data_IF_698552560993
#
_entry.id   IF_698552560993
#
_cell.length_a   1.000
_cell.length_b   1.000
_cell.length_c   1.000
_cell.angle_alpha   90.00
_cell.angle_beta   90.00
_cell.angle_gamma   90.00
#
_symmetry.space_group_name_H-M   'P 1'
#
loop_
_entity.id
_entity.type
_entity.pdbx_description
1 polymer ?
#
# COMPACT_ATOMS: atom_id res chain seq x y z
N UNK A 1 -13.83 -14.80 16.99
CA UNK A 1 -14.72 -14.99 16.54
C UNK A 1 -15.21 -13.85 16.09
N UNK A 2 -14.71 -12.35 17.51
CA UNK A 2 -14.54 -11.21 16.92
C UNK A 2 -13.86 -10.25 15.52
N UNK A 3 -12.49 -11.51 15.60
CA UNK A 3 -11.43 -10.90 14.45
C UNK A 3 -12.31 -11.24 13.17
N UNK A 4 -12.78 -11.97 12.60
CA UNK A 4 -13.59 -12.06 11.50
C UNK A 4 -14.39 -11.37 10.93
N UNK A 5 -14.73 -9.97 11.84
CA UNK A 5 -16.00 -9.18 11.67
C UNK A 5 -15.03 -8.02 11.06
N UNK A 6 -13.39 -7.71 11.79
CA UNK A 6 -12.76 -6.34 11.54
C UNK A 6 -12.51 -6.86 10.11
N UNK A 7 -11.83 -7.95 9.39
CA UNK A 7 -11.25 -8.29 8.94
C UNK A 7 -12.33 -7.99 7.00
N UNK A 8 -13.50 -7.99 6.88
CA UNK A 8 -14.12 -7.77 5.77
C UNK A 8 -13.96 -6.00 5.71
N UNK A 9 -13.95 -5.56 6.01
CA UNK A 9 -13.39 -3.62 6.40
C UNK A 9 -12.39 -3.07 6.09
N UNK A 10 -11.54 -4.27 6.17
CA UNK A 10 -10.13 -3.55 6.83
C UNK A 10 -9.36 -2.92 5.16
N UNK A 11 -9.87 -3.34 4.04
CA UNK A 11 -9.42 -1.67 3.03
C UNK A 11 -10.23 -0.75 3.23
N UNK A 12 -11.33 -0.58 3.34
CA UNK A 12 -12.35 0.72 3.81
C UNK A 12 -11.62 1.52 5.38
N UNK A 13 -11.35 0.65 6.18
CA UNK A 13 -10.56 1.30 7.11
C UNK A 13 -9.35 1.99 7.06
N UNK A 14 -8.33 1.45 5.93
CA UNK A 14 -6.86 1.63 5.69
C UNK A 14 -7.34 3.24 4.72
N UNK A 15 -8.35 2.96 3.45
CA UNK A 15 -8.88 4.14 2.82
C UNK A 15 -9.40 5.21 3.82
N UNK A 16 -10.12 5.05 4.42
CA UNK A 16 -10.74 6.19 5.23
C UNK A 16 -9.76 6.93 6.37
N UNK A 17 -8.61 5.86 6.62
CA UNK A 17 -7.16 6.49 7.23
C UNK A 17 -6.51 7.32 6.79
N UNK A 18 -6.10 6.68 5.36
CA UNK A 18 -5.66 7.77 4.47
C UNK A 18 -6.16 8.78 4.14
N UNK A 19 -7.35 9.11 3.87
CA UNK A 19 -8.13 10.15 2.96
C UNK A 19 -8.34 11.35 4.22
N UNK A 20 -8.50 10.60 5.61
CA UNK A 20 -8.55 11.64 6.52
C UNK A 20 -7.21 12.11 6.73
N UNK A 21 -6.27 11.22 6.80
CA UNK A 21 -4.27 11.99 6.91
C UNK A 21 -4.31 13.02 5.89
N UNK A 22 -4.28 13.04 4.31
CA UNK A 22 -4.05 13.77 3.21
C UNK A 22 -5.41 14.84 3.93
N UNK A 23 -6.48 14.78 3.90
CA UNK A 23 -7.17 16.08 4.49
C UNK A 23 -6.93 17.16 5.45
N UNK A 24 -6.96 16.52 6.43
CA UNK A 24 -5.35 16.88 7.21
C UNK A 24 -4.29 17.44 7.12
N UNK A 25 -3.75 16.80 6.01
CA UNK A 25 -2.42 17.66 5.46
C UNK A 25 -2.59 18.54 4.71
N UNK A 26 -3.48 18.83 4.30
CA UNK A 26 -4.43 19.25 3.08
C UNK A 26 -4.61 21.50 4.05
N UNK A 27 -5.93 20.85 5.06
CA UNK A 27 -6.35 21.77 6.05
C UNK A 27 -4.87 22.32 6.59
N UNK A 28 -4.16 21.84 7.39
CA UNK A 28 -2.74 22.32 7.90
C UNK A 28 -2.16 23.13 7.15
N UNK A 29 -1.60 22.68 5.69
CA UNK A 29 -1.18 23.75 4.79
C UNK A 29 -1.56 24.90 4.22
N UNK A 30 -3.12 25.00 4.15
CA UNK A 30 -4.17 25.81 3.63
C UNK A 30 -4.55 27.35 4.92
N UNK A 31 -4.59 26.40 6.28
CA UNK A 31 -5.17 26.91 7.56
C UNK A 31 -3.98 27.68 8.23
N UNK A 32 -3.22 27.03 8.67
CA UNK A 32 -1.56 26.89 9.53
C UNK A 32 -0.76 27.81 8.43
N UNK A 33 -0.75 29.18 8.92
CA UNK A 33 0.67 29.73 8.25
C UNK A 33 1.64 30.53 8.91
N UNK A 34 1.66 30.47 10.18
CA UNK A 34 3.06 30.51 10.82
C UNK A 34 3.80 29.14 11.55
N UNK A 35 4.91 28.82 10.68
CA UNK A 35 5.81 27.61 10.98
C UNK A 35 5.62 26.87 12.65
N UNK A 36 6.05 27.97 13.38
CA UNK A 36 5.53 27.32 14.72
C UNK A 36 4.26 26.94 15.19
N UNK A 37 3.37 27.61 14.81
CA UNK A 37 2.07 26.97 14.94
C UNK A 37 1.64 25.69 14.58
N UNK A 38 2.42 25.14 13.08
CA UNK A 38 2.55 23.99 12.70
C UNK A 38 2.84 23.34 13.54
N UNK A 39 4.52 23.26 13.83
CA UNK A 39 5.02 22.40 14.52
C UNK A 39 4.38 21.90 15.84
N UNK A 40 3.59 22.98 16.71
CA UNK A 40 2.80 22.67 18.02
C UNK A 40 1.70 21.78 17.27
N UNK A 41 0.80 22.03 16.36
CA UNK A 41 -0.35 21.12 15.81
C UNK A 41 -0.12 19.76 15.98
N UNK A 42 1.45 19.66 15.12
CA UNK A 42 2.23 18.67 14.42
C UNK A 42 2.64 17.72 15.65
N UNK A 43 2.93 18.31 17.17
CA UNK A 43 3.47 17.87 18.19
C UNK A 43 2.42 17.67 18.95
N UNK A 44 1.33 18.04 19.11
CA UNK A 44 0.13 17.83 19.92
C UNK A 44 -0.69 16.75 19.15
N UNK A 45 -0.36 16.59 18.26
CA UNK A 45 -1.50 15.50 16.86
C UNK A 45 -0.23 14.04 17.28
N UNK A 46 0.78 14.24 17.93
CA UNK A 46 2.39 12.92 17.91
C UNK A 46 1.86 12.79 19.37
N UNK A 47 1.43 13.46 20.19
CA UNK A 47 1.70 12.86 21.65
C UNK A 47 -0.63 12.31 21.88
N UNK A 48 -1.27 12.98 20.76
CA UNK A 48 -2.40 12.36 21.02
C UNK A 48 -2.15 10.80 20.57
N UNK A 49 -1.70 10.54 19.35
CA UNK A 49 -1.21 9.29 18.97
C UNK A 49 -0.38 8.37 19.85
N UNK A 50 0.80 8.87 20.09
CA UNK A 50 1.12 8.01 21.40
C UNK A 50 0.16 7.74 22.42
N UNK A 51 -0.38 8.85 23.16
CA UNK A 51 -1.26 8.39 24.14
C UNK A 51 -2.67 7.53 23.84
N UNK A 52 -2.97 7.59 22.62
CA UNK A 52 -4.22 6.60 22.24
C UNK A 52 -3.30 5.20 21.61
N UNK A 53 -2.14 5.15 20.94
CA UNK A 53 -1.20 4.03 21.65
C UNK A 53 -1.05 3.33 22.57
N UNK A 54 -0.81 3.89 23.75
CA UNK A 54 -0.27 3.27 25.00
C UNK A 54 -2.13 2.77 25.71
N UNK A 55 -3.37 3.42 25.48
CA UNK A 55 -4.39 3.34 26.25
C UNK A 55 -4.89 1.92 25.47
N UNK A 56 -5.16 1.84 23.95
CA UNK A 56 -5.44 0.67 23.11
C UNK A 56 -4.38 -0.26 23.69
N UNK A 57 -3.10 -0.43 23.80
CA UNK A 57 -2.45 -1.58 24.60
C UNK A 57 -2.81 -1.93 25.80
N UNK A 58 -3.39 -0.87 26.57
CA UNK A 58 -3.44 -1.38 27.83
C UNK A 58 -4.84 -2.54 27.80
N UNK A 59 -5.74 -1.64 27.14
CA UNK A 59 -7.09 -2.33 26.72
C UNK A 59 -6.88 -3.78 26.49
N UNK A 60 -5.94 -3.88 25.58
CA UNK A 60 -5.42 -4.90 24.86
C UNK A 60 -5.09 -6.61 25.89
N UNK A 61 -4.13 -5.56 26.78
CA UNK A 61 -3.77 -6.32 27.68
C UNK A 61 -4.77 -6.83 28.74
N UNK A 62 -5.57 -6.00 29.18
CA UNK A 62 -6.44 -6.06 30.16
C UNK A 62 -7.63 -6.99 29.85
N UNK A 63 -7.77 -7.05 28.41
CA UNK A 63 -8.98 -8.23 27.96
C UNK A 63 -8.56 -9.34 27.51
N UNK A 64 -7.14 -9.62 27.35
CA UNK A 64 -6.24 -10.95 27.10
C UNK A 64 -5.71 -11.28 28.04
N UNK A 65 -5.63 -11.07 29.60
CA UNK A 65 -5.13 -11.25 30.75
C UNK A 65 -5.94 -11.84 31.45
N UNK A 66 -7.34 -11.68 31.51
CA UNK A 66 -8.20 -12.64 31.22
C UNK A 66 -8.76 -14.13 30.97
N UNK A 67 -7.94 -13.90 29.85
CA UNK A 67 -8.28 -15.12 29.16
C UNK A 67 -7.11 -16.25 29.35
N UNK A 68 -5.77 -15.99 29.82
CA UNK A 68 -4.45 -16.41 30.11
C UNK A 68 -4.74 -17.32 31.58
N UNK A 69 -5.48 -18.25 31.94
CA UNK A 69 -5.50 -19.60 32.36
C UNK A 69 -5.83 -20.26 31.92
N UNK A 70 -4.93 -20.58 30.57
CA UNK A 70 -4.59 -22.13 29.95
C UNK A 70 -3.58 -22.24 30.19
N UNK A 71 -3.32 -23.65 30.55
CA UNK A 71 -1.96 -24.33 31.48
C UNK A 71 -1.17 -24.22 29.87
N UNK A 72 0.29 -24.23 29.62
CA UNK A 72 1.38 -24.04 28.72
C UNK A 72 1.08 -25.51 28.14
N UNK A 73 0.13 -25.66 27.34
CA UNK A 73 0.12 -27.02 26.42
C UNK A 73 1.90 -27.51 25.62
N UNK A 74 2.55 -28.01 25.86
CA UNK A 74 4.12 -28.56 25.58
C UNK A 74 4.01 -28.10 23.96
N UNK A 75 4.99 -27.62 23.25
CA UNK A 75 5.77 -28.15 22.68
C UNK A 75 5.06 -28.93 21.01
N UNK A 76 5.06 -28.68 20.66
CA UNK A 76 4.24 -28.85 19.16
C UNK A 76 5.61 -28.54 17.92
N UNK A 77 6.38 -28.35 18.03
CA UNK A 77 7.78 -27.88 17.80
C UNK A 77 8.14 -28.68 16.56
N UNK A 78 7.28 -28.95 15.42
CA UNK A 78 8.06 -29.99 14.31
C UNK A 78 7.14 -30.29 13.02
N UNK A 79 5.85 -29.98 12.77
CA UNK A 79 5.37 -29.67 11.20
C UNK A 79 4.80 -28.41 10.67
N UNK A 80 5.64 -27.63 11.25
CA UNK A 80 5.10 -26.15 10.79
C UNK A 80 6.29 -25.22 9.71
N UNK A 81 7.53 -26.05 9.21
CA UNK A 81 8.43 -25.37 8.62
C UNK A 81 8.11 -25.40 7.23
N UNK A 82 7.33 -26.24 6.42
CA UNK A 82 6.81 -26.19 5.41
C UNK A 82 6.28 -25.11 5.20
N UNK A 83 4.92 -24.58 5.88
CA UNK A 83 4.21 -23.31 5.60
C UNK A 83 4.78 -22.33 6.12
N UNK A 84 5.51 -22.00 6.96
CA UNK A 84 6.67 -20.89 6.88
C UNK A 84 6.86 -19.97 5.86
N UNK A 85 7.52 -21.44 4.77
CA UNK A 85 8.69 -21.09 3.92
C UNK A 85 7.93 -20.58 3.10
N UNK A 86 6.33 -21.50 2.72
CA UNK A 86 5.33 -20.60 1.22
C UNK A 86 4.45 -19.12 1.88
N UNK A 87 4.75 -18.75 3.13
CA UNK A 87 4.21 -17.59 3.54
C UNK A 87 5.07 -16.72 3.53
N UNK A 88 6.68 -16.68 3.34
CA UNK A 88 8.01 -15.98 3.34
C UNK A 88 8.03 -16.11 1.83
N UNK A 89 7.68 -16.93 0.69
CA UNK A 89 7.97 -17.08 -0.19
C UNK A 89 6.59 -15.21 -1.16
N UNK A 90 5.48 -15.39 -0.60
CA UNK A 90 4.31 -15.17 -0.96
C UNK A 90 4.96 -13.60 -0.66
N UNK A 91 5.59 -13.57 0.45
CA UNK A 91 5.95 -11.79 1.16
C UNK A 91 6.95 -11.08 0.22
N UNK A 92 7.88 -11.91 0.08
CA UNK A 92 9.10 -11.95 -0.75
C UNK A 92 8.43 -11.29 -2.38
N UNK A 93 7.56 -11.98 -2.81
CA UNK A 93 7.27 -11.78 -4.17
C UNK A 93 5.89 -10.63 -4.17
N UNK A 94 5.40 -10.28 -2.81
CA UNK A 94 4.75 -8.72 -2.64
C UNK A 94 5.72 -7.87 -2.47
N UNK A 95 6.63 -7.78 -1.76
CA UNK A 95 7.82 -6.87 -1.55
C UNK A 95 8.32 -6.37 -3.05
N UNK A 96 8.70 -7.56 -3.96
CA UNK A 96 9.15 -7.27 -4.64
C UNK A 96 8.30 -6.38 -6.11
N UNK A 97 6.88 -6.96 -5.69
CA UNK A 97 5.81 -6.02 -6.34
C UNK A 97 5.85 -4.84 -6.29
N UNK A 98 4.83 -4.69 -5.13
CA UNK A 98 5.77 -2.96 -4.34
C UNK A 98 6.85 -2.47 -4.95
N UNK A 99 7.90 -2.92 -5.14
CA UNK A 99 9.13 -2.13 -5.21
C UNK A 99 8.83 -1.88 -7.06
N UNK A 100 8.73 -2.46 -7.99
CA UNK A 100 8.82 -2.10 -9.28
C UNK A 100 7.19 -1.52 -9.51
N UNK A 101 6.37 -1.71 -8.95
CA UNK A 101 5.17 -1.01 -9.20
C UNK A 101 5.44 0.63 -8.68
N UNK A 102 6.36 0.98 -7.50
CA UNK A 102 6.34 2.34 -6.84
C UNK A 102 7.36 3.04 -8.05
N UNK A 103 8.33 2.21 -8.83
CA UNK A 103 8.79 2.75 -9.89
C UNK A 103 8.03 3.41 -11.37
N UNK A 104 6.80 2.50 -11.21
CA UNK A 104 5.98 2.95 -12.74
C UNK A 104 5.03 4.56 -11.64
N UNK A 105 4.87 4.10 -10.91
CA UNK A 105 4.46 5.28 -9.92
C UNK A 105 5.12 6.48 -10.01
N UNK A 106 6.41 6.20 -9.46
CA UNK A 106 7.44 7.41 -9.31
C UNK A 106 7.57 8.21 -10.64
N UNK A 107 7.82 7.62 -11.58
CA UNK A 107 8.03 8.04 -13.01
C UNK A 107 7.07 8.65 -13.15
N UNK A 108 5.74 8.43 -13.13
CA UNK A 108 4.81 9.53 -13.15
C UNK A 108 4.75 10.63 -12.47
N UNK A 109 4.86 10.52 -10.95
CA UNK A 109 5.22 11.40 -10.11
C UNK A 109 5.69 12.37 -10.82
N UNK A 110 7.31 12.45 -10.90
CA UNK A 110 8.20 13.00 -11.10
C UNK A 110 8.09 13.49 -12.98
N UNK A 111 7.25 12.59 -13.60
CA UNK A 111 6.71 13.84 -14.84
C UNK A 111 5.63 14.79 -14.76
N UNK A 112 4.96 14.59 -13.67
CA UNK A 112 3.61 15.42 -13.20
C UNK A 112 4.51 16.42 -12.75
N UNK A 113 5.50 16.19 -11.71
CA UNK A 113 6.05 17.31 -10.62
C UNK A 113 6.93 18.11 -11.96
N UNK A 114 7.66 17.37 -12.90
CA UNK A 114 8.45 18.59 -13.60
C UNK A 114 7.88 19.46 -14.39
N UNK A 115 6.84 19.35 -14.76
CA UNK A 115 5.96 20.30 -15.47
C UNK A 115 5.62 21.50 -14.67
N UNK A 116 5.16 20.97 -13.38
CA UNK A 116 5.10 22.24 -12.51
C UNK A 116 6.36 22.71 -12.07
N UNK A 117 7.47 22.18 -11.77
CA UNK A 117 8.39 22.83 -11.27
C UNK A 117 8.77 23.99 -12.33
N UNK A 118 8.88 23.84 -13.86
CA UNK A 118 9.44 24.61 -14.61
C UNK A 118 8.34 25.28 -15.06
N UNK A 119 7.01 25.87 -13.87
CA UNK A 119 6.50 26.86 -13.74
C UNK A 119 5.60 26.93 -15.23
N UNK A 120 5.32 26.02 -15.76
CA UNK A 120 4.46 26.05 -17.53
C UNK A 120 2.84 25.70 -16.66
N UNK A 121 2.60 25.62 -15.12
CA UNK A 121 1.55 24.92 -14.83
C UNK A 121 1.41 25.08 -13.34
N UNK A 122 0.42 26.12 -12.68
CA UNK A 122 0.09 26.31 -11.13
C UNK A 122 -0.58 24.47 -11.01
N UNK A 123 -0.45 24.37 -10.12
CA UNK A 123 -1.28 22.82 -9.67
C UNK A 123 -2.22 23.48 -8.63
N UNK A 124 -1.49 24.36 -7.55
CA UNK A 124 -2.10 24.70 -6.39
C UNK A 124 -2.49 23.40 -5.31
N UNK A 125 -2.96 23.72 -4.64
CA UNK A 125 -3.28 22.74 -3.28
C UNK A 125 -4.44 21.66 -3.46
N UNK A 126 -4.98 22.12 -4.78
CA UNK A 126 -6.64 20.96 -5.36
C UNK A 126 -6.33 19.60 -5.36
N UNK A 127 -5.48 19.11 -6.07
CA UNK A 127 -5.23 17.73 -6.48
C UNK A 127 -5.12 16.76 -5.25
N UNK A 128 -4.80 17.40 -3.53
CA UNK A 128 -4.93 16.76 -2.67
C UNK A 128 -5.94 16.39 -2.25
N UNK A 129 -6.96 17.06 -2.51
CA UNK A 129 -8.45 16.66 -2.20
C UNK A 129 -8.53 15.47 -3.09
N UNK A 130 -8.32 15.18 -4.17
CA UNK A 130 -8.26 14.00 -5.52
C UNK A 130 -7.73 12.81 -5.00
N UNK A 131 -6.51 12.92 -4.56
CA UNK A 131 -5.56 12.06 -3.78
C UNK A 131 -6.51 11.33 -2.59
N UNK A 132 -7.31 11.97 -1.49
CA UNK A 132 -8.13 11.97 -0.85
C UNK A 132 -9.00 11.00 -0.98
N UNK A 133 -9.79 11.30 -1.94
CA UNK A 133 -10.83 11.00 -2.38
C UNK A 133 -10.86 10.18 -3.41
N UNK A 134 -9.74 9.46 -3.95
CA UNK A 134 -9.01 8.55 -4.34
C UNK A 134 -8.71 7.20 -3.55
N UNK A 135 -7.63 7.38 -2.68
CA UNK A 135 -7.73 6.46 -1.23
C UNK A 135 -9.25 6.03 -0.64
N UNK A 136 -10.26 6.86 -0.52
CA UNK A 136 -11.21 6.51 0.10
C UNK A 136 -12.18 5.65 -1.20
N UNK A 137 -12.10 5.67 -2.15
CA UNK A 137 -12.47 5.00 -3.09
C UNK A 137 -11.98 3.79 -3.86
N UNK A 138 -10.48 3.91 -3.82
CA UNK A 138 -9.92 2.40 -3.91
C UNK A 138 -9.99 1.55 -2.19
N UNK A 139 -10.60 2.21 -0.99
CA UNK A 139 -10.74 1.24 0.11
C UNK A 139 -12.00 1.19 0.26
N UNK A 140 -13.32 1.52 -0.38
CA UNK A 140 -14.39 1.24 -0.48
C UNK A 140 -14.58 -0.28 -1.80
N UNK A 141 -13.87 0.01 -3.08
CA UNK A 141 -13.76 -0.81 -3.79
C UNK A 141 -12.70 -1.86 -3.67
N UNK A 142 -12.04 -2.00 -3.08
CA UNK A 142 -11.33 -3.12 -2.43
C UNK A 142 -11.70 -3.98 -1.91
N UNK A 143 -12.72 -3.49 -0.88
CA UNK A 143 -13.39 -4.66 0.07
C UNK A 143 -14.38 -5.32 -0.95
N UNK A 144 -14.99 -5.43 -1.83
CA UNK A 144 -16.25 -5.41 -2.53
C UNK A 144 -15.76 -7.41 -2.89
N UNK A 145 -16.33 -8.06 -2.19
CA UNK A 145 -16.54 -9.26 -2.61
C UNK A 145 -15.26 -9.85 -2.01
N UNK A 146 -14.62 -9.47 -0.66
CA UNK A 146 -13.69 -9.63 0.47
C UNK A 146 -12.48 -9.71 -0.27
N UNK A 147 -12.00 -8.33 -0.86
CA UNK A 147 -10.88 -8.18 -1.57
C UNK A 147 -10.42 -8.98 -3.15
N UNK A 148 -11.06 -10.11 -3.72
CA UNK A 148 -10.98 -10.64 -4.09
C UNK A 148 -10.31 -10.47 -5.46
N UNK A 149 -10.90 -9.29 -6.15
CA UNK A 149 -10.65 -8.48 -7.43
C UNK A 149 -9.33 -7.11 -7.17
N UNK A 150 -8.99 -7.44 -5.73
CA UNK A 150 -7.75 -5.99 -5.36
C UNK A 150 -6.75 -6.22 -6.21
N UNK A 151 -5.97 -7.28 -6.13
CA UNK A 151 -5.10 -7.48 -7.54
C UNK A 151 -4.96 -7.09 -8.64
N UNK A 152 -6.65 -7.52 -9.45
CA UNK A 152 -7.05 -7.21 -9.99
C UNK A 152 -7.35 -5.57 -11.11
N UNK A 153 -8.03 -4.94 -9.98
CA UNK A 153 -8.31 -3.62 -9.93
C UNK A 153 -6.91 -2.77 -9.93
N UNK A 154 -5.83 -3.26 -9.19
CA UNK A 154 -4.64 -2.45 -8.96
C UNK A 154 -4.01 -2.54 -9.97
N UNK A 155 -4.39 -4.04 -10.64
CA UNK A 155 -3.13 -3.83 -12.12
C UNK A 155 -3.95 -3.34 -13.40
N UNK A 156 -5.13 -3.19 -13.30
CA UNK A 156 -5.58 -1.80 -14.10
C UNK A 156 -4.96 -0.48 -14.09
N UNK A 157 -5.19 -0.46 -13.20
CA UNK A 157 -4.74 1.49 -12.66
C UNK A 157 -3.01 1.15 -13.08
N UNK A 158 -2.36 -0.08 -13.13
CA UNK A 158 -0.90 0.47 -13.32
C UNK A 158 -1.08 0.37 -14.68
N UNK A 159 -1.71 -0.63 -15.56
CA UNK A 159 -1.90 -0.25 -17.21
C UNK A 159 -2.31 1.18 -17.34
N UNK A 160 -3.32 2.03 -16.68
CA UNK A 160 -3.44 3.39 -16.64
C UNK A 160 -2.86 4.29 -16.70
N UNK A 161 -1.85 3.84 -15.93
CA UNK A 161 -0.60 4.58 -15.11
C UNK A 161 1.04 4.82 -16.66
N UNK A 162 1.12 3.75 -16.90
CA UNK A 162 1.90 3.30 -17.78
C UNK A 162 1.62 3.86 -19.21
N UNK A 163 0.15 3.41 -19.73
CA UNK A 163 -0.39 4.53 -20.70
C UNK A 163 0.04 5.98 -20.57
N UNK A 164 -0.27 6.59 -19.58
CA UNK A 164 -0.38 7.90 -19.09
C UNK A 164 1.03 8.33 -19.35
N UNK A 165 1.51 7.68 -18.95
CA UNK A 165 3.46 7.97 -18.96
C UNK A 165 3.90 8.07 -20.35
N UNK A 166 3.35 7.18 -21.41
CA UNK A 166 3.78 6.99 -22.54
C UNK A 166 2.84 8.13 -23.20
N UNK A 167 2.20 8.71 -23.16
CA UNK A 167 0.82 9.86 -23.63
C UNK A 167 1.56 10.77 -23.15
N UNK A 168 1.73 11.51 -22.05
CA UNK A 168 2.67 12.30 -21.84
C UNK A 168 4.27 12.54 -22.31
N UNK A 169 5.03 11.44 -22.62
CA UNK A 169 5.82 11.65 -23.40
C UNK A 169 6.07 11.97 -24.39
N UNK A 170 4.53 11.68 -25.14
CA UNK A 170 4.15 11.83 -26.34
C UNK A 170 3.25 13.77 -26.86
N UNK A 171 3.77 14.38 -26.14
CA UNK A 171 2.96 16.08 -26.02
C UNK A 171 1.39 15.26 -25.78
N UNK A 172 0.75 14.42 -24.51
CA UNK A 172 -0.54 14.38 -24.39
C UNK A 172 -0.65 15.64 -23.57
N UNK A 173 -1.95 15.40 -23.09
CA UNK A 173 -2.88 16.62 -22.49
C UNK A 173 -2.27 16.75 -21.05
N UNK A 174 -1.72 17.26 -20.14
CA UNK A 174 -1.07 17.15 -18.78
C UNK A 174 -2.08 17.21 -17.40
N UNK A 175 -3.11 17.66 -17.89
CA UNK A 175 -4.30 17.51 -16.79
C UNK A 175 -4.58 16.00 -16.54
N UNK A 176 -5.04 15.40 -17.60
CA UNK A 176 -5.16 13.59 -17.68
C UNK A 176 -4.05 13.42 -17.08
N UNK A 177 -3.02 13.71 -17.32
CA UNK A 177 -1.75 12.95 -16.38
C UNK A 177 -1.67 13.22 -14.99
N UNK A 178 -2.03 14.74 -14.44
CA UNK A 178 -2.16 14.54 -13.11
C UNK A 178 -3.59 14.22 -12.56
N UNK A 179 -4.86 14.26 -13.22
CA UNK A 179 -5.90 13.10 -12.62
C UNK A 179 -5.64 11.56 -12.70
N UNK A 180 -4.86 10.92 -13.78
CA UNK A 180 -4.65 9.64 -13.59
C UNK A 180 -3.76 9.42 -12.00
N UNK A 181 -2.36 10.47 -12.03
CA UNK A 181 -1.29 10.34 -11.34
C UNK A 181 -2.72 10.10 -9.85
N UNK A 182 -2.83 11.40 -9.27
CA UNK A 182 -3.69 11.10 -8.29
C UNK A 182 -4.19 10.21 -7.64
N UNK A 183 -5.19 9.66 -8.97
CA UNK A 183 -5.99 8.48 -8.81
C UNK A 183 -5.34 7.05 -8.55
N UNK A 184 -4.13 6.97 -9.57
CA UNK A 184 -3.59 5.65 -9.19
C UNK A 184 -2.58 5.55 -8.45
N UNK A 185 -2.27 7.03 -7.40
CA UNK A 185 -1.41 7.06 -5.98
C UNK A 185 -2.60 6.71 -4.69
N UNK A 186 -3.56 7.21 -4.75
CA UNK A 186 -4.56 6.64 -3.56
C UNK A 186 -4.97 5.48 -3.50
N UNK A 187 -4.98 4.71 -4.57
CA UNK A 187 -5.24 3.12 -4.73
C UNK A 187 -3.85 2.22 -4.84
N UNK A 188 -2.63 2.73 -4.87
CA UNK A 188 -1.65 1.91 -4.52
C UNK A 188 -1.78 2.07 -3.35
N UNK A 189 -1.63 3.32 -2.79
CA UNK A 189 -1.52 3.36 -1.26
C UNK A 189 -2.21 2.31 -0.36
N UNK A 190 -3.61 2.40 -0.92
CA UNK A 190 -4.39 1.17 0.07
C UNK A 190 -3.90 -0.01 -0.26
N UNK A 191 -3.82 -0.07 -1.85
CA UNK A 191 -3.45 -1.27 -1.76
C UNK A 191 -1.92 -2.38 -1.18
N UNK A 192 -0.90 -1.65 -1.32
CA UNK A 192 -0.02 -1.81 -0.45
C UNK A 192 0.11 -2.26 0.53
N UNK A 193 -0.72 -0.84 1.56
CA UNK A 193 -1.05 -1.21 3.00
C UNK A 193 -1.71 -1.99 3.22
N UNK A 194 -2.97 -2.15 2.88
CA UNK A 194 -3.83 -3.36 3.20
C UNK A 194 -3.61 -4.73 2.66
N UNK A 195 -2.77 -4.98 1.53
CA UNK A 195 -2.29 -6.35 0.75
C UNK A 195 -1.60 -6.74 2.27
N UNK A 196 0.48 -5.76 2.72
CA UNK A 196 0.62 -6.50 3.77
C UNK A 196 0.24 -6.35 5.27
N UNK A 197 -1.45 -5.84 5.42
CA UNK A 197 -1.95 -5.90 7.07
C UNK A 197 -2.51 -7.42 6.78
N UNK A 198 -2.77 -7.34 5.40
CA UNK A 198 -3.75 -8.87 4.93
C UNK A 198 -2.46 -10.21 5.35
N UNK A 199 -1.49 -10.28 4.72
CA UNK A 199 -0.41 -11.15 4.82
C UNK A 199 0.37 -11.22 5.90
N UNK A 200 0.72 -10.20 6.53
CA UNK A 200 1.30 -10.39 8.06
C UNK A 200 0.76 -11.15 9.36
N UNK A 201 -0.54 -11.67 9.25
CA UNK A 201 -1.05 -12.21 9.78
C UNK A 201 -0.66 -13.81 9.83
N UNK A 202 -0.34 -14.10 8.62
CA UNK A 202 0.37 -15.38 8.37
C UNK A 202 1.96 -15.75 8.40
N UNK A 203 2.38 -14.36 9.14
CA UNK A 203 3.70 -14.33 9.34
C UNK A 203 4.66 -14.52 10.70
N UNK A 204 5.93 -15.23 10.65
CA UNK A 204 6.42 -15.12 12.01
C UNK A 204 6.53 -13.82 12.65
N UNK A 205 5.92 -12.63 12.46
CA UNK A 205 6.38 -11.60 12.67
C UNK A 205 5.79 -10.13 12.43
N UNK A 206 3.98 -10.82 12.69
CA UNK A 206 3.15 -9.35 12.16
C UNK A 206 3.63 -8.11 12.21
N UNK A 207 4.18 -7.63 12.93
CA UNK A 207 4.46 -6.36 13.51
C UNK A 207 5.20 -5.38 12.23
N UNK A 208 6.20 -6.06 12.09
CA UNK A 208 7.49 -5.96 11.11
C UNK A 208 6.33 -6.08 9.44
N UNK A 209 5.73 -7.64 9.05
CA UNK A 209 5.00 -7.25 8.07
C UNK A 209 4.11 -6.26 7.88
N UNK A 210 3.36 -6.11 8.62
CA UNK A 210 1.94 -4.73 8.56
C UNK A 210 2.78 -3.45 7.69
N UNK A 211 3.95 -3.31 8.50
CA UNK A 211 4.36 -1.66 8.39
C UNK A 211 5.56 -1.84 6.81
N UNK A 212 5.57 -3.19 6.37
CA UNK A 212 6.21 -3.39 5.60
C UNK A 212 6.24 -2.45 3.79
N UNK A 213 5.01 -2.50 3.81
CA UNK A 213 4.56 -1.94 2.22
C UNK A 213 4.79 -0.78 2.83
N UNK A 214 4.63 0.25 3.43
CA UNK A 214 5.25 1.73 3.32
C UNK A 214 6.54 1.63 3.17
N UNK A 215 7.23 1.21 4.20
CA UNK A 215 8.93 1.24 4.52
C UNK A 215 9.64 0.57 2.78
N UNK A 216 8.73 -0.24 2.38
CA UNK A 216 9.41 -0.76 1.03
C UNK A 216 8.90 0.72 -0.09
N UNK A 217 7.90 0.63 -0.03
CA UNK A 217 7.61 2.02 -1.15
C UNK A 217 7.98 2.89 -0.98
N UNK A 218 8.46 3.26 0.30
CA UNK A 218 9.01 4.90 0.52
C UNK A 218 10.76 4.59 0.37
N UNK A 219 11.06 3.52 0.66
CA UNK A 219 12.73 3.21 0.37
C UNK A 219 13.28 3.40 -1.10
N UNK A 220 12.08 2.68 -1.75
CA UNK A 220 12.61 2.39 -3.09
C UNK A 220 11.98 3.85 -3.69
N UNK A 221 11.27 4.25 -4.07
CA UNK A 221 10.88 6.12 -4.34
C UNK A 221 12.11 7.10 -4.01
N UNK A 222 12.96 6.23 -2.42
CA UNK A 222 13.80 7.65 -2.32
C UNK A 222 15.50 7.21 -3.17
N UNK A 223 15.41 5.75 -3.83
CA UNK A 223 16.51 5.07 -4.13
C UNK A 223 16.62 5.34 -5.63
N UNK A 224 15.60 5.32 -6.27
CA UNK A 224 15.17 5.85 -7.50
C UNK A 224 14.94 7.22 -7.90
N UNK A 225 14.70 7.89 -7.12
CA UNK A 225 14.41 9.32 -7.56
C UNK A 225 15.04 10.17 -8.74
N UNK A 226 16.71 9.92 -8.35
CA UNK A 226 17.22 10.88 -9.11
C UNK A 226 17.33 10.13 -10.48
N UNK A 227 17.42 8.56 -10.30
CA UNK A 227 17.44 7.81 -11.61
C UNK A 227 16.10 8.51 -12.50
N UNK A 228 14.81 8.15 -12.22
CA UNK A 228 13.85 9.06 -12.93
C UNK A 228 14.04 10.19 -13.09
N UNK A 229 14.50 11.07 -12.68
CA UNK A 229 14.69 12.35 -12.79
C UNK A 229 15.96 12.24 -14.32
N UNK A 230 16.41 11.29 -14.21
CA UNK A 230 17.89 11.59 -15.25
C UNK A 230 17.18 11.66 -16.36
N UNK A 231 16.06 10.13 -16.45
CA UNK A 231 15.73 9.63 -17.35
C UNK A 231 14.38 10.46 -17.77
N UNK A 232 13.83 11.15 -16.89
CA UNK A 232 12.57 12.46 -17.54
C UNK A 232 13.28 13.67 -18.61
N UNK A 233 14.05 14.11 -17.66
CA UNK A 233 15.40 15.15 -18.56
C UNK A 233 16.05 14.63 -19.44
N UNK A 234 16.00 13.85 -19.90
CA UNK A 234 16.34 13.02 -21.47
C UNK A 234 15.31 13.69 -22.75
N UNK A 235 15.88 14.33 -23.82
CA UNK A 235 15.05 15.16 -24.63
C UNK A 235 14.55 13.68 -25.57
N UNK A 236 14.68 12.40 -25.21
CA UNK A 236 14.54 11.58 -26.22
C UNK A 236 13.10 10.61 -25.52
N UNK A 237 11.91 10.96 -26.17
CA UNK A 237 11.41 9.95 -25.77
C UNK A 237 11.16 8.28 -25.61
N UNK A 238 11.92 8.30 -26.51
CA UNK A 238 12.19 6.30 -26.22
C UNK A 238 13.42 6.34 -25.30
N UNK A 239 13.98 7.24 -24.67
CA UNK A 239 14.45 6.81 -22.86
C UNK A 239 13.98 6.31 -22.31
N UNK A 240 12.75 7.00 -22.11
CA UNK A 240 11.41 7.13 -20.65
C UNK A 240 10.80 5.72 -21.48
N UNK A 241 10.18 5.45 -22.45
CA UNK A 241 9.22 5.05 -23.40
C UNK A 241 9.43 3.55 -23.21
N UNK A 242 10.52 3.00 -23.68
CA UNK A 242 11.41 1.82 -23.86
C UNK A 242 11.57 0.79 -22.01
N UNK A 243 11.90 1.57 -21.42
CA UNK A 243 12.29 1.47 -19.45
C UNK A 243 11.17 1.13 -19.24
N UNK A 244 9.92 2.24 -19.13
CA UNK A 244 8.49 1.79 -18.86
C UNK A 244 7.72 0.37 -19.28
N UNK A 245 7.63 0.36 -20.65
CA UNK A 245 7.33 -0.85 -21.00
C UNK A 245 8.19 -2.07 -20.64
N UNK A 246 9.24 -2.14 -20.52
CA UNK A 246 9.59 -3.15 -19.99
C UNK A 246 9.43 -4.00 -18.72
N UNK A 247 9.79 -2.27 -17.32
CA UNK A 247 8.86 -2.33 -16.41
C UNK A 247 7.72 -2.92 -16.25
N UNK A 248 6.77 -2.89 -17.18
CA UNK A 248 5.52 -2.76 -17.42
C UNK A 248 5.06 -4.40 -17.20
N UNK A 249 5.95 -5.14 -18.31
CA UNK A 249 6.32 -6.57 -18.92
C UNK A 249 6.87 -7.03 -17.15
N UNK A 250 7.96 -6.69 -16.76
CA UNK A 250 8.38 -7.21 -15.14
C UNK A 250 7.64 -7.21 -14.01
N UNK A 251 6.72 -6.29 -13.91
CA UNK A 251 5.28 -6.12 -13.21
C UNK A 251 4.37 -7.60 -13.47
N UNK A 252 4.07 -7.28 -14.74
CA UNK A 252 2.73 -7.97 -15.36
C UNK A 252 3.43 -9.63 -14.63
N UNK A 253 4.71 -9.93 -15.04
CA UNK A 253 5.36 -11.02 -14.57
C UNK A 253 5.24 -11.52 -13.11
N UNK A 254 5.24 -10.74 -12.23
CA UNK A 254 5.28 -10.98 -10.64
C UNK A 254 3.98 -10.43 -10.40
N UNK A 255 3.40 -10.25 -10.64
CA UNK A 255 1.86 -10.00 -10.69
C UNK A 255 1.34 -11.06 -10.63
N UNK A 256 1.56 -11.87 -11.76
CA UNK A 256 1.10 -13.42 -12.30
C UNK A 256 1.45 -14.45 -10.99
N UNK A 257 3.04 -14.09 -10.88
CA UNK A 257 3.82 -15.15 -9.93
C UNK A 257 3.19 -15.21 -8.26
N UNK A 258 2.67 -13.88 -7.99
CA UNK A 258 2.31 -13.17 -6.87
C UNK A 258 0.90 -14.06 -6.64
N UNK A 259 0.06 -13.58 -7.16
CA UNK A 259 -1.43 -14.04 -7.09
C UNK A 259 -1.60 -15.43 -7.61
N UNK A 260 -0.83 -16.19 -8.55
CA UNK A 260 -0.76 -17.90 -8.43
C UNK A 260 -0.62 -18.61 -7.00
N UNK A 261 1.32 -17.87 -6.74
CA UNK A 261 1.57 -18.19 -4.98
C UNK A 261 0.72 -17.75 -3.97
N UNK A 262 0.11 -16.26 -4.00
CA UNK A 262 -1.10 -16.47 -3.53
C UNK A 262 -2.35 -17.31 -3.04
N UNK A 263 -3.05 -17.87 -3.84
CA UNK A 263 -4.14 -18.95 -4.16
C UNK A 263 -3.56 -20.20 -3.55
N UNK A 264 -2.16 -20.85 -3.90
CA UNK A 264 -1.89 -21.92 -3.63
C UNK A 264 -1.99 -21.98 -1.95
N UNK A 265 -1.55 -20.82 -1.68
CA UNK A 265 -1.09 -20.50 0.05
C UNK A 265 -2.37 -20.27 0.46
N UNK A 266 -3.01 -19.67 0.29
CA UNK A 266 -4.45 -19.89 0.66
C UNK A 266 -5.36 -20.89 1.21
N UNK A 267 -5.38 -22.09 -0.89
CA UNK A 267 -6.26 -22.74 -0.32
C UNK A 267 -5.44 -24.20 0.52
N UNK A 268 -4.09 -23.93 0.46
CA UNK A 268 -3.20 -24.63 1.70
C UNK A 268 -3.86 -24.53 3.07
N UNK A 269 -3.91 -23.19 3.25
CA UNK A 269 -4.05 -22.69 4.63
C UNK A 269 -6.35 -23.49 4.84
N UNK A 270 -6.31 -23.53 3.82
CA UNK A 270 -8.34 -23.63 4.07
C UNK A 270 -8.21 -25.45 4.32
N UNK A 271 -7.01 -25.80 3.68
CA UNK A 271 -6.99 -27.57 3.74
C UNK A 271 -6.33 -27.92 4.89
N UNK A 272 -5.81 -27.41 5.60
CA UNK A 272 -4.88 -27.27 6.99
C UNK A 272 -5.94 -27.31 8.26
N UNK A 273 -6.10 -26.07 7.98
CA UNK A 273 -7.72 -25.86 8.88
C UNK A 273 -8.97 -27.16 8.86
N UNK A 274 -9.33 -27.52 7.83
CA UNK A 274 -10.39 -28.16 7.83
C UNK A 274 -9.92 -29.78 8.44
N UNK A 275 -8.76 -30.21 7.94
CA UNK A 275 -7.97 -31.31 8.59
C UNK A 275 -8.00 -31.31 10.49
N UNK A 276 -7.68 -30.11 10.60
CA UNK A 276 -7.69 -29.39 12.06
C UNK A 276 -8.93 -29.97 12.73
N UNK A 277 -9.95 -29.52 12.41
CA UNK A 277 -11.19 -29.76 12.58
C UNK A 277 -11.71 -31.13 12.92
N UNK A 278 -11.05 -32.07 11.73
CA UNK A 278 -11.85 -33.64 11.54
C UNK A 278 -10.95 -34.53 12.81
N UNK A 279 -9.72 -33.68 13.14
CA UNK A 279 -9.08 -34.66 13.89
C UNK A 279 -9.60 -34.33 15.38
N UNK A 280 -10.28 -33.68 15.51
CA UNK A 280 -11.13 -33.54 16.88
C UNK A 280 -12.62 -34.10 17.05
N UNK A 281 -13.31 -34.41 16.13
CA UNK A 281 -14.34 -35.00 16.38
C UNK A 281 -13.87 -36.56 16.37
#
# INVERSE_FOLDING_TARGET
MRMMKTDRYLARTVGISYALGILLQFANNNLVRPETAEAIILSVCLLLLVWMLIKNDRVYCENNGQQAEVPPDEEKSESNTGEHTKGSIVGILMVLLVMLMTFIFSTLDSAVTLVHANGTVDIGQWPRILLALSGLAAGFVFDIKNRKYMGLIMYCIMILSTICIVVLKLAGPFLVGLIVFYLSAGFFAVFFTSGFMELSRHMKTPELWAGMGRAVNNITAAVIANLVLTLLSSDSSIVVIVPTLFLFVAVSIVAAAYTFQKKAFMEQLITDAADAVSEKE
#
